data_IF_243261185794
#
_entry.id   IF_243261185794
#
_cell.length_a   1.000
_cell.length_b   1.000
_cell.length_c   1.000
_cell.angle_alpha   90.00
_cell.angle_beta   90.00
_cell.angle_gamma   90.00
#
_symmetry.space_group_name_H-M   'P 1'
#
loop_
_entity.id
_entity.type
_entity.pdbx_description
1 polymer ?
#
# COMPACT_ATOMS: atom_id res chain seq x y z
N UNK A 1 -15.37 -41.50 16.87
CA UNK A 1 -15.76 -42.23 18.23
C UNK A 1 -17.07 -41.50 18.35
N UNK A 2 -17.98 -42.81 18.92
CA UNK A 2 -19.91 -42.57 18.46
C UNK A 2 -19.73 -41.78 20.29
N UNK A 3 -20.41 -41.08 19.87
CA UNK A 3 -20.52 -40.22 21.14
C UNK A 3 -20.03 -38.89 21.19
N UNK A 4 -19.65 -38.37 20.73
CA UNK A 4 -18.36 -37.49 20.50
C UNK A 4 -19.05 -36.45 19.77
N UNK A 5 -19.28 -35.03 20.08
CA UNK A 5 -19.52 -33.73 19.75
C UNK A 5 -18.41 -32.38 19.88
N UNK A 6 -18.23 -31.97 19.10
CA UNK A 6 -17.62 -30.41 19.46
C UNK A 6 -18.45 -28.97 19.32
N UNK A 7 -18.73 -28.36 20.35
CA UNK A 7 -19.46 -27.02 20.41
C UNK A 7 -18.47 -25.90 19.74
N UNK A 8 -19.11 -25.19 19.13
CA UNK A 8 -18.33 -23.48 19.14
C UNK A 8 -19.11 -22.58 19.77
N UNK A 9 -17.91 -22.05 20.35
CA UNK A 9 -19.43 -20.88 21.36
C UNK A 9 -18.65 -19.07 20.95
N UNK A 10 -18.71 -18.59 20.70
CA UNK A 10 -18.80 -16.83 20.60
C UNK A 10 -19.29 -16.35 21.47
N UNK A 11 -18.55 -14.71 22.15
CA UNK A 11 -19.18 -14.03 23.07
C UNK A 11 -20.63 -13.41 22.45
N UNK A 12 -21.40 -13.61 23.25
CA UNK A 12 -23.03 -12.53 22.49
C UNK A 12 -22.52 -11.04 21.78
N UNK A 13 -21.77 -10.37 22.24
CA UNK A 13 -21.05 -9.43 21.62
C UNK A 13 -20.88 -9.11 20.09
N UNK A 14 -20.56 -10.56 19.54
CA UNK A 14 -20.02 -11.10 18.45
C UNK A 14 -21.33 -11.23 17.71
N UNK A 15 -22.53 -11.41 18.17
CA UNK A 15 -23.57 -11.28 17.01
C UNK A 15 -23.88 -9.67 17.60
N UNK A 16 -23.96 -8.95 18.46
CA UNK A 16 -24.67 -7.97 18.68
C UNK A 16 -23.67 -6.55 18.34
N UNK A 17 -22.71 -7.02 17.73
CA UNK A 17 -21.70 -5.71 16.97
C UNK A 17 -22.16 -5.02 16.12
N UNK A 18 -23.08 -5.16 15.63
CA UNK A 18 -23.44 -4.02 14.57
C UNK A 18 -24.33 -3.09 15.34
N UNK A 19 -24.61 -3.60 16.69
CA UNK A 19 -25.78 -2.63 17.73
C UNK A 19 -24.99 -1.93 18.83
N UNK A 20 -23.52 -2.15 18.37
CA UNK A 20 -22.77 -1.39 18.99
C UNK A 20 -22.52 0.23 18.76
N UNK A 21 -22.09 0.75 19.99
CA UNK A 21 -22.11 2.59 19.52
C UNK A 21 -20.81 2.47 17.91
N UNK A 22 -21.69 3.58 17.39
CA UNK A 22 -21.56 3.82 16.10
C UNK A 22 -19.82 4.54 16.12
N UNK A 23 -18.90 5.40 16.97
CA UNK A 23 -17.75 5.62 17.55
C UNK A 23 -17.26 4.40 17.74
N UNK A 24 -17.53 3.25 18.30
CA UNK A 24 -16.55 2.12 18.48
C UNK A 24 -16.55 1.07 17.10
N UNK A 25 -17.62 1.03 16.56
CA UNK A 25 -18.06 0.21 15.35
C UNK A 25 -18.23 0.81 14.03
N UNK A 26 -17.22 1.35 13.28
CA UNK A 26 -17.33 2.71 12.29
C UNK A 26 -17.40 1.62 11.02
N UNK A 27 -17.28 2.65 10.19
CA UNK A 27 -17.34 2.32 8.76
C UNK A 27 -15.49 2.61 8.10
N UNK A 28 -15.28 1.96 7.17
CA UNK A 28 -13.38 2.24 6.70
C UNK A 28 -13.71 3.95 6.01
N UNK A 29 -15.13 3.95 5.48
CA UNK A 29 -15.43 5.02 4.38
C UNK A 29 -15.93 6.61 5.32
N UNK A 30 -15.16 7.07 4.89
CA UNK A 30 -15.30 8.64 5.23
C UNK A 30 -16.59 9.19 5.02
N UNK A 31 -17.43 9.57 5.55
CA UNK A 31 -18.71 10.14 5.37
C UNK A 31 -18.58 11.69 6.30
N UNK A 32 -18.28 12.68 5.40
CA UNK A 32 -18.24 14.06 6.16
C UNK A 32 -19.63 14.65 5.90
N UNK A 33 -20.30 15.31 6.64
CA UNK A 33 -21.41 15.65 6.66
C UNK A 33 -21.24 17.18 5.99
N UNK A 34 -21.34 17.51 4.50
CA UNK A 34 -21.12 18.27 3.47
C UNK A 34 -22.49 18.36 2.95
N UNK A 35 -22.99 19.65 2.01
CA UNK A 35 -23.90 19.90 0.98
C UNK A 35 -23.44 19.16 0.01
N UNK A 36 -22.20 18.74 -0.37
CA UNK A 36 -21.59 18.85 -1.79
C UNK A 36 -20.84 17.57 -1.71
N UNK A 37 -21.24 16.29 -2.74
CA UNK A 37 -20.18 15.20 -2.90
C UNK A 37 -19.80 15.15 -4.09
N UNK A 38 -18.50 14.66 -3.57
CA UNK A 38 -17.47 14.64 -4.70
C UNK A 38 -16.61 13.59 -4.29
N UNK A 39 -16.77 12.46 -5.11
CA UNK A 39 -16.41 11.10 -4.96
C UNK A 39 -15.42 10.60 -4.84
N UNK A 40 -14.40 11.90 -5.56
CA UNK A 40 -12.55 12.00 -5.72
C UNK A 40 -12.21 12.53 -4.93
N UNK A 41 -12.93 13.36 -3.50
CA UNK A 41 -12.55 14.11 -2.76
C UNK A 41 -10.97 13.77 -1.89
N UNK A 42 -11.30 12.24 -1.57
CA UNK A 42 -10.30 11.18 -0.89
C UNK A 42 -9.52 10.31 -1.53
N UNK A 43 -9.75 10.87 -3.15
CA UNK A 43 -8.71 10.26 -3.85
C UNK A 43 -7.48 10.93 -4.21
N UNK A 44 -5.63 10.47 -4.28
CA UNK A 44 -5.05 11.17 -4.76
C UNK A 44 -4.74 10.85 -6.24
N UNK A 45 -5.18 11.68 -7.14
CA UNK A 45 -5.04 11.73 -8.12
C UNK A 45 -4.44 12.19 -9.12
N UNK A 46 -3.44 12.82 -8.74
CA UNK A 46 -1.99 13.66 -9.50
C UNK A 46 -1.00 12.93 -9.90
N UNK A 47 -1.17 12.71 -11.02
CA UNK A 47 -0.27 11.62 -12.15
C UNK A 47 1.44 12.13 -11.41
N UNK A 48 2.46 11.47 -11.15
CA UNK A 48 3.67 11.79 -10.55
C UNK A 48 4.78 11.85 -12.44
N UNK A 49 5.54 13.08 -11.27
CA UNK A 49 6.21 13.99 -12.71
C UNK A 49 7.51 13.35 -12.90
N UNK A 50 8.36 13.85 -14.18
CA UNK A 50 9.60 13.87 -14.22
C UNK A 50 10.48 14.46 -13.29
N UNK A 51 10.99 13.22 -12.36
CA UNK A 51 12.39 14.20 -11.67
C UNK A 51 13.84 14.34 -12.33
N UNK A 52 13.62 15.96 -12.56
CA UNK A 52 14.80 16.41 -13.17
C UNK A 52 16.52 16.87 -12.30
N UNK A 53 16.07 16.12 -11.50
CA UNK A 53 16.99 15.92 -10.14
C UNK A 53 17.68 14.64 -10.26
N UNK A 54 17.34 13.58 -11.36
CA UNK A 54 17.66 12.12 -11.35
C UNK A 54 17.45 11.49 -12.44
N UNK A 55 17.61 12.49 -13.56
CA UNK A 55 17.89 12.03 -15.03
C UNK A 55 19.40 11.34 -15.32
N UNK A 56 19.65 10.84 -14.02
CA UNK A 56 20.71 10.33 -14.42
C UNK A 56 20.37 8.50 -14.13
N UNK A 57 19.12 8.64 -13.59
CA UNK A 57 18.79 7.24 -13.02
C UNK A 57 17.23 6.82 -14.54
N UNK A 58 17.83 7.20 -15.29
CA UNK A 58 16.91 6.17 -17.01
C UNK A 58 17.55 5.27 -17.24
N UNK A 59 16.96 4.37 -17.43
CA UNK A 59 17.49 3.06 -17.99
C UNK A 59 18.12 3.22 -18.91
N UNK A 60 19.47 2.66 -19.26
CA UNK A 60 20.25 3.01 -20.80
C UNK A 60 20.10 1.81 -21.65
N UNK A 61 20.17 2.03 -23.27
CA UNK A 61 19.70 0.99 -24.35
C UNK A 61 20.50 0.11 -23.99
N UNK A 62 20.17 -0.76 -24.58
CA UNK A 62 21.84 -2.44 -24.74
C UNK A 62 22.11 -2.31 -26.52
N UNK A 63 23.40 -2.86 -26.26
CA UNK A 63 23.55 -2.87 -27.62
C UNK A 63 23.07 -4.18 -27.78
N UNK A 64 22.66 -4.56 -29.62
CA UNK A 64 22.24 -6.09 -29.90
C UNK A 64 23.18 -6.99 -29.95
N UNK A 65 23.74 -8.35 -29.15
CA UNK A 65 24.43 -9.38 -29.68
C UNK A 65 23.94 -10.11 -31.59
N UNK A 66 24.81 -9.64 -32.14
CA UNK A 66 25.04 -10.11 -33.58
C UNK A 66 24.79 -11.86 -33.76
N UNK A 67 24.06 -12.71 -33.42
CA UNK A 67 24.37 -14.44 -33.98
C UNK A 67 22.69 -14.49 -34.85
N UNK A 68 22.55 -14.06 -35.06
CA UNK A 68 20.98 -14.03 -36.29
C UNK A 68 21.05 -12.98 -37.67
N UNK A 69 20.22 -13.06 -38.37
CA UNK A 69 20.11 -12.64 -39.92
C UNK A 69 19.31 -11.62 -40.00
N UNK A 70 18.20 -10.98 -38.56
CA UNK A 70 17.26 -10.03 -38.76
C UNK A 70 17.37 -9.32 -37.91
N UNK A 71 17.43 -7.90 -38.82
CA UNK A 71 17.52 -6.58 -38.11
C UNK A 71 16.04 -6.01 -38.13
N UNK A 72 16.37 -4.82 -37.05
CA UNK A 72 14.99 -3.66 -36.76
C UNK A 72 15.42 -2.73 -36.35
N UNK A 73 15.01 -1.49 -37.33
CA UNK A 73 15.14 -0.32 -36.84
C UNK A 73 14.67 0.76 -35.17
N UNK A 74 14.12 -0.22 -34.39
CA UNK A 74 12.89 -0.09 -33.47
C UNK A 74 14.08 0.36 -32.39
N UNK A 75 13.79 1.05 -31.75
CA UNK A 75 14.58 1.29 -30.63
C UNK A 75 15.38 -0.05 -29.79
N UNK A 76 16.12 0.30 -29.23
CA UNK A 76 17.10 -0.90 -28.91
C UNK A 76 15.93 -1.35 -27.21
N UNK A 77 16.20 -2.58 -26.92
CA UNK A 77 15.99 -2.88 -25.77
C UNK A 77 16.80 -2.46 -24.55
N UNK A 78 15.72 -1.62 -22.76
CA UNK A 78 16.67 -1.22 -22.17
C UNK A 78 17.47 -2.40 -21.22
N UNK A 79 18.80 -2.17 -20.74
CA UNK A 79 19.54 -2.71 -19.64
C UNK A 79 18.96 -2.85 -18.72
N UNK A 80 19.14 -3.64 -17.39
CA UNK A 80 18.91 -3.33 -16.11
C UNK A 80 20.37 -4.07 -15.50
N UNK A 81 20.90 -3.35 -14.74
CA UNK A 81 22.21 -4.43 -14.13
C UNK A 81 21.92 -4.24 -12.82
N UNK A 82 21.96 -6.05 -12.24
CA UNK A 82 22.38 -5.54 -10.82
C UNK A 82 23.80 -6.20 -10.42
N UNK A 83 24.49 -6.01 -9.37
CA UNK A 83 25.85 -6.78 -9.30
C UNK A 83 25.99 -6.41 -7.46
N UNK A 84 26.42 -7.24 -6.67
CA UNK A 84 26.26 -7.09 -5.07
C UNK A 84 27.40 -6.18 -4.60
N UNK A 85 28.24 -6.35 -5.04
CA UNK A 85 30.02 -5.58 -5.11
C UNK A 85 30.08 -6.10 -3.14
N UNK A 86 31.02 -4.94 -2.97
CA UNK A 86 31.45 -5.77 -1.76
C UNK A 86 31.46 -4.40 -0.57
N UNK A 87 30.14 -4.13 -0.76
CA UNK A 87 29.66 -4.06 0.43
C UNK A 87 28.67 -4.27 1.46
N UNK A 88 27.66 -3.82 2.82
CA UNK A 88 27.23 -4.66 3.42
C UNK A 88 25.39 -4.34 3.16
N UNK A 89 25.74 -2.85 2.86
CA UNK A 89 23.95 -2.01 2.54
C UNK A 89 23.69 -1.55 1.76
N UNK A 90 25.15 -1.97 0.41
CA UNK A 90 24.86 -0.99 -1.31
C UNK A 90 24.68 -1.91 -2.24
N UNK A 91 24.36 -2.00 -3.33
CA UNK A 91 24.57 -2.84 -4.52
C UNK A 91 25.70 -2.02 -5.63
N UNK A 92 26.71 -2.72 -6.09
CA UNK A 92 27.33 -1.88 -6.81
C UNK A 92 26.80 -1.43 -8.14
N UNK A 93 25.36 -2.38 -8.55
CA UNK A 93 24.71 -1.73 -8.94
C UNK A 93 23.11 -2.22 -8.92
N UNK A 94 21.99 -1.16 -9.10
CA UNK A 94 20.97 -1.70 -8.51
C UNK A 94 19.92 -0.96 -9.51
N UNK A 95 19.65 -1.57 -11.05
CA UNK A 95 18.99 -0.31 -11.85
C UNK A 95 17.62 -0.91 -11.74
N UNK A 96 16.85 -1.81 -10.83
CA UNK A 96 15.52 -1.57 -10.44
C UNK A 96 15.16 -0.94 -9.28
N UNK A 97 16.10 -0.28 -8.33
CA UNK A 97 16.01 1.07 -7.89
C UNK A 97 15.94 2.20 -8.31
N UNK A 98 16.40 2.18 -9.47
CA UNK A 98 16.48 3.33 -10.44
C UNK A 98 14.74 4.25 -10.59
N UNK A 99 14.38 5.46 -10.13
CA UNK A 99 13.24 6.24 -9.84
C UNK A 99 13.46 7.66 -10.23
N UNK A 100 13.72 7.75 -11.50
CA UNK A 100 13.39 9.12 -12.72
C UNK A 100 12.21 9.90 -12.47
N UNK A 101 11.13 9.50 -11.80
CA UNK A 101 9.76 10.31 -11.24
C UNK A 101 10.10 10.56 -10.36
N UNK A 102 9.20 11.87 -9.87
CA UNK A 102 8.55 11.95 -8.35
C UNK A 102 6.83 12.36 -8.56
N UNK A 103 6.55 12.15 -7.20
CA UNK A 103 5.52 12.79 -6.87
C UNK A 103 4.90 13.77 -7.10
N UNK A 104 4.11 14.24 -7.92
CA UNK A 104 3.46 15.40 -7.98
C UNK A 104 3.59 16.38 -6.74
N UNK A 105 4.45 17.81 -7.02
CA UNK A 105 3.76 18.25 -6.08
C UNK A 105 2.87 19.60 -6.05
N UNK A 106 1.85 19.06 -5.38
CA UNK A 106 0.44 20.62 -5.24
C UNK A 106 0.04 21.41 -4.65
N UNK A 107 0.70 22.92 -4.75
CA UNK A 107 0.22 23.93 -3.60
C UNK A 107 1.64 23.47 -2.07
N UNK A 108 2.63 22.92 -2.26
CA UNK A 108 3.36 22.65 -1.47
C UNK A 108 3.25 21.61 -0.46
N UNK A 109 2.44 20.68 -0.68
CA UNK A 109 2.53 19.49 -1.11
C UNK A 109 2.20 18.09 -1.38
N UNK A 110 3.44 17.00 -1.35
CA UNK A 110 3.32 15.67 -2.42
C UNK A 110 2.38 15.49 -2.10
N UNK A 111 1.74 15.02 -3.43
CA UNK A 111 0.33 13.83 -3.77
C UNK A 111 1.15 12.57 -3.66
N UNK A 112 0.44 12.03 -2.91
CA UNK A 112 1.28 10.80 -2.16
C UNK A 112 -0.41 10.15 -1.38
N UNK A 113 -0.13 9.04 -0.91
CA UNK A 113 -0.62 8.01 -0.02
C UNK A 113 0.14 8.42 1.46
N UNK A 114 -0.89 8.88 2.67
CA UNK A 114 -0.28 9.33 3.54
C UNK A 114 -1.10 9.05 4.48
N UNK A 115 -1.35 8.16 5.33
CA UNK A 115 -2.04 7.51 6.62
C UNK A 115 -2.10 8.66 7.48
N UNK A 116 -1.26 9.60 7.95
CA UNK A 116 -1.63 10.51 8.59
C UNK A 116 -2.52 11.45 8.29
N UNK A 117 -2.09 12.15 7.16
CA UNK A 117 -3.48 13.17 6.29
C UNK A 117 -4.64 12.64 5.74
N UNK A 118 -4.13 11.79 5.22
CA UNK A 118 -5.71 10.88 5.02
C UNK A 118 -6.27 10.39 5.73
N UNK A 119 -5.74 9.59 7.16
CA UNK A 119 -6.97 9.37 7.64
C UNK A 119 -6.73 9.97 9.14
N UNK A 120 -7.12 11.35 9.45
CA UNK A 120 -6.46 12.15 10.56
C UNK A 120 -7.14 11.36 11.78
N UNK A 121 -6.55 11.84 13.08
CA UNK A 121 -6.51 11.14 14.21
C UNK A 121 -8.39 11.39 14.74
N UNK A 122 -8.95 9.68 15.24
CA UNK A 122 -10.27 9.67 15.86
C UNK A 122 -11.36 9.43 14.74
N UNK A 123 -11.33 9.55 13.16
CA UNK A 123 -11.44 9.36 12.05
C UNK A 123 -11.23 8.13 11.11
N UNK A 124 -9.99 7.34 11.64
CA UNK A 124 -9.40 6.50 11.45
C UNK A 124 -10.05 5.14 11.97
N UNK A 125 -10.72 4.22 11.14
CA UNK A 125 -11.25 3.02 11.75
C UNK A 125 -10.07 1.79 11.90
N UNK A 126 -10.47 1.50 13.30
CA UNK A 126 -9.68 0.92 13.72
C UNK A 126 -10.55 -0.79 14.41
N UNK A 127 -10.10 -2.03 14.64
CA UNK A 127 -10.04 -3.06 15.29
C UNK A 127 -10.81 -2.62 16.51
N UNK A 128 -12.48 -3.15 16.91
CA UNK A 128 -12.73 -3.42 18.03
C UNK A 128 -11.91 -3.96 19.14
N UNK A 129 -11.75 -4.86 18.90
CA UNK A 129 -9.57 -5.41 19.72
C UNK A 129 -8.91 -5.87 19.24
N UNK A 130 -7.59 -5.52 19.79
CA UNK A 130 -6.52 -5.68 18.97
C UNK A 130 -6.36 -7.85 19.07
N UNK A 131 -5.42 -8.01 18.71
CA UNK A 131 -4.94 -9.32 18.74
C UNK A 131 -4.56 -10.18 20.11
N UNK A 132 -3.85 -9.12 20.85
CA UNK A 132 -3.54 -9.42 22.08
C UNK A 132 -4.67 -9.14 23.51
N UNK A 133 -5.53 -8.61 23.02
CA UNK A 133 -6.84 -8.26 23.89
C UNK A 133 -7.35 -9.53 23.82
N UNK A 134 -7.63 -9.78 22.55
CA UNK A 134 -8.83 -11.25 22.35
C UNK A 134 -7.82 -12.37 23.24
N UNK A 135 -6.60 -12.50 23.27
CA UNK A 135 -5.90 -13.69 23.80
C UNK A 135 -5.97 -13.22 25.17
N UNK A 136 -5.71 -12.03 25.71
CA UNK A 136 -5.76 -12.21 26.99
C UNK A 136 -7.41 -12.33 27.70
N UNK A 137 -8.01 -11.97 26.82
CA UNK A 137 -9.51 -12.01 27.24
C UNK A 137 -10.26 -12.88 27.16
N UNK A 138 -10.31 -14.30 27.72
CA UNK A 138 -10.64 -15.59 26.77
C UNK A 138 -11.93 -15.40 26.67
N UNK A 139 -12.68 -14.32 27.36
CA UNK A 139 -14.66 -14.14 27.34
C UNK A 139 -14.75 -13.36 25.82
N UNK A 140 -13.93 -12.92 25.15
CA UNK A 140 -13.86 -12.48 23.94
C UNK A 140 -13.30 -13.24 22.40
N UNK A 141 -12.83 -14.27 23.27
CA UNK A 141 -12.36 -14.97 21.80
C UNK A 141 -13.65 -16.30 21.18
N UNK A 142 -13.40 -16.95 20.57
CA UNK A 142 -14.34 -18.40 20.51
C UNK A 142 -13.89 -19.40 21.22
N UNK A 143 -14.62 -20.59 21.53
CA UNK A 143 -13.93 -21.53 22.28
C UNK A 143 -14.91 -22.60 21.87
#
# INVERSE_FOLDING_TARGET
>A
SPNLYFLLLVPKVALEYHNLNNQVVKESLEVEATDSFDPTQGLQKDSPVKDSSKQGEKLQETMSSMSGMATSTRDKALKIEVERGSQSDSLLKNDFAKKPLKHKNSSGTEVKLDSQKDFPQGKVWKPVLKTDEIEKNRGMGAT
#
